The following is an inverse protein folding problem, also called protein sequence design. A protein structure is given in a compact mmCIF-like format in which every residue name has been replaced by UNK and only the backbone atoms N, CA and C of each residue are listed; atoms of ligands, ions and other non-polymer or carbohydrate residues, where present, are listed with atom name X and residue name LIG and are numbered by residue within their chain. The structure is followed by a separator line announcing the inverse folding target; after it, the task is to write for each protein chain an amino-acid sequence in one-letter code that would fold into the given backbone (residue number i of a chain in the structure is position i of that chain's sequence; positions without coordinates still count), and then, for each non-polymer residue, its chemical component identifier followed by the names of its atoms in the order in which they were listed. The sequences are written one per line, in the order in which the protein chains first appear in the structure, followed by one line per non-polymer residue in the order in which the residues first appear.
data_IF_103055589622
#
_entry.id   IF_103055589622
#
_cell.length_a   1.000
_cell.length_b   1.000
_cell.length_c   1.000
_cell.angle_alpha   90.00
_cell.angle_beta   90.00
_cell.angle_gamma   90.00
#
_symmetry.space_group_name_H-M   'P 1'
#
loop_
_entity.id
_entity.type
_entity.pdbx_description
1 polymer ?
#
# COMPACT_ATOMS: atom_id res chain seq x y z
N UNK A 1 6.28 -5.61 15.71
CA UNK A 1 5.76 -5.30 14.39
C UNK A 1 6.59 -5.72 12.91
N UNK A 2 6.02 -7.42 12.44
CA UNK A 2 6.84 -8.22 11.21
C UNK A 2 5.24 -8.03 10.08
N UNK A 3 4.03 -7.86 9.87
CA UNK A 3 3.12 -8.27 9.33
C UNK A 3 3.20 -7.54 7.73
N UNK A 4 3.91 -6.22 7.36
CA UNK A 4 3.67 -5.80 6.34
C UNK A 4 4.90 -6.49 4.97
N UNK A 5 6.18 -6.85 6.20
CA UNK A 5 7.36 -7.14 4.97
C UNK A 5 6.96 -8.67 4.55
N UNK A 6 6.19 -9.61 5.15
CA UNK A 6 5.39 -10.43 5.00
C UNK A 6 4.79 -10.25 3.53
N UNK A 7 3.94 -9.39 3.51
CA UNK A 7 2.62 -9.43 2.41
C UNK A 7 3.64 -8.44 0.81
N UNK A 8 4.59 -7.95 1.17
CA UNK A 8 5.62 -7.41 -0.30
C UNK A 8 6.54 -8.55 -0.57
N UNK A 9 6.16 -9.19 -1.41
CA UNK A 9 7.05 -9.98 -2.20
C UNK A 9 8.20 -9.34 -2.52
N UNK A 10 9.58 -10.17 -3.37
CA UNK A 10 10.56 -9.63 -3.54
C UNK A 10 10.66 -8.07 -4.66
N UNK A 11 9.93 -8.49 -5.43
CA UNK A 11 8.97 -7.28 -6.63
C UNK A 11 9.02 -6.16 -5.90
N UNK A 12 7.61 -6.18 -5.56
CA UNK A 12 7.08 -5.25 -4.10
C UNK A 12 8.62 -4.31 -3.53
N UNK A 13 9.15 -5.35 -3.12
CA UNK A 13 10.34 -5.05 -2.02
C UNK A 13 11.44 -3.68 -2.42
N UNK A 14 11.53 -4.19 -4.03
CA UNK A 14 12.59 -3.98 -5.09
C UNK A 14 12.05 -2.60 -5.38
N UNK A 15 10.73 -2.38 -5.37
CA UNK A 15 9.93 -1.17 -6.03
C UNK A 15 9.73 -0.32 -4.71
N UNK A 16 10.31 -0.62 -3.66
CA UNK A 16 10.18 0.15 -2.61
C UNK A 16 11.36 0.48 -2.04
N UNK A 17 12.55 -0.20 -2.30
CA UNK A 17 13.58 0.59 -2.27
C UNK A 17 13.82 2.03 -1.96
N UNK A 18 13.26 2.47 -3.51
CA UNK A 18 13.76 4.13 -3.82
C UNK A 18 12.82 5.07 -2.73
N UNK A 19 12.18 4.05 -2.02
CA UNK A 19 11.32 4.76 -1.07
C UNK A 19 11.82 4.56 0.52
N UNK A 20 13.21 4.26 0.67
CA UNK A 20 13.66 3.78 1.86
C UNK A 20 13.19 2.45 2.22
N UNK A 21 12.72 1.23 1.36
CA UNK A 21 12.37 0.13 1.60
C UNK A 21 11.06 0.12 2.37
N UNK A 22 10.87 -1.73 2.53
CA UNK A 22 9.60 -1.46 3.11
C UNK A 22 9.29 -1.13 4.37
N UNK A 23 10.19 -1.60 5.36
CA UNK A 23 10.57 -1.30 6.84
C UNK A 23 10.14 0.51 6.96
N UNK A 24 10.86 1.46 6.00
CA UNK A 24 10.71 2.60 6.05
C UNK A 24 8.86 2.86 5.54
N UNK A 25 8.04 2.31 4.69
CA UNK A 25 6.93 2.01 4.39
C UNK A 25 5.94 2.16 5.61
N UNK A 26 6.53 0.67 6.44
CA UNK A 26 5.58 0.22 7.19
C UNK A 26 5.60 1.49 8.49
N UNK A 27 6.40 1.91 9.13
CA UNK A 27 6.57 3.11 9.77
C UNK A 27 5.81 4.24 9.70
N UNK A 28 6.07 4.57 8.13
CA UNK A 28 5.06 5.74 7.52
C UNK A 28 3.71 5.62 7.52
N UNK A 29 3.67 4.36 7.28
CA UNK A 29 1.76 3.86 7.41
C UNK A 29 1.61 3.57 9.17
N UNK A 30 2.30 3.82 10.12
CA UNK A 30 2.15 3.29 11.30
C UNK A 30 1.71 4.81 11.73
N UNK A 31 2.47 5.50 11.27
CA UNK A 31 2.43 6.65 12.08
C UNK A 31 1.86 7.98 11.26
N UNK A 32 1.22 7.28 9.95
CA UNK A 32 0.14 8.58 9.09
C UNK A 32 -1.11 8.02 9.27
N UNK A 33 -1.90 9.17 9.64
CA UNK A 33 -3.30 9.17 10.26
C UNK A 33 -4.03 8.79 8.45
N UNK A 34 -3.63 9.51 7.50
CA UNK A 34 -4.16 9.88 6.17
C UNK A 34 -3.42 9.44 5.14
N UNK A 35 -3.83 9.11 3.84
CA UNK A 35 -3.00 9.21 2.61
C UNK A 35 -2.26 10.45 2.16
N UNK A 36 -2.81 11.84 2.12
CA UNK A 36 -2.01 12.59 2.27
C UNK A 36 -0.55 12.82 3.77
N UNK A 37 -0.84 12.72 5.04
CA UNK A 37 0.10 12.14 5.72
C UNK A 37 0.67 11.47 5.08
N UNK A 38 1.20 9.94 4.80
CA UNK A 38 1.72 9.06 4.05
C UNK A 38 2.95 9.73 2.96
N UNK A 39 1.36 10.21 2.38
CA UNK A 39 2.24 10.90 1.04
C UNK A 39 3.87 12.18 1.65
N UNK A 40 2.82 13.21 2.67
CA UNK A 40 4.59 13.67 3.11
C UNK A 40 5.42 12.82 3.68
N UNK A 41 4.95 11.94 4.99
CA UNK A 41 6.26 11.10 5.29
C UNK A 41 7.33 10.21 4.19
N UNK A 42 6.41 10.19 3.48
CA UNK A 42 7.33 8.61 2.76
C UNK A 42 8.21 10.32 1.44
N UNK A 43 7.79 11.86 1.37
CA UNK A 43 7.63 12.39 0.49
C UNK A 43 7.53 12.48 -1.40
N UNK A 44 6.62 11.46 -1.41
CA UNK A 44 6.04 11.01 -2.76
C UNK A 44 5.41 12.18 -3.20
N UNK A 45 5.24 12.09 -4.72
CA UNK A 45 4.49 12.85 -5.86
C UNK A 45 3.18 12.96 -5.55
N UNK A 46 2.95 13.63 -5.90
CA UNK A 46 1.37 13.99 -6.58
C UNK A 46 1.20 12.65 -7.53
N UNK A 47 1.62 12.41 -8.41
CA UNK A 47 1.65 11.01 -9.33
C UNK A 47 1.34 9.42 -8.50
N UNK A 48 2.61 9.85 -7.68
CA UNK A 48 2.45 7.97 -6.81
C UNK A 48 1.57 8.33 -5.98
N UNK A 49 0.88 9.12 -4.91
CA UNK A 49 -0.40 9.50 -4.11
C UNK A 49 -1.85 9.21 -4.91
N UNK A 50 -1.48 9.80 -5.99
CA UNK A 50 -2.70 9.45 -6.86
C UNK A 50 -3.10 8.12 -7.30
N UNK A 51 -1.66 7.27 -7.70
CA UNK A 51 -1.36 6.15 -8.07
C UNK A 51 -2.01 5.02 -6.82
N UNK A 52 -1.25 5.30 -6.15
CA UNK A 52 -1.47 4.78 -4.42
C UNK A 52 -3.46 4.99 -4.41
N UNK A 53 -4.08 6.15 -4.27
CA UNK A 53 -5.39 6.25 -4.18
C UNK A 53 -6.27 5.72 -5.13
N UNK A 54 -5.85 5.49 -6.37
CA UNK A 54 -6.51 4.43 -7.38
C UNK A 54 -6.17 3.01 -6.85
N UNK A 55 -4.92 2.70 -6.27
CA UNK A 55 -5.26 0.87 -5.85
C UNK A 55 -6.18 0.93 -4.51
N UNK A 56 -5.98 1.83 -3.71
CA UNK A 56 -7.15 1.42 -2.56
C UNK A 56 -8.76 1.60 -2.89
N UNK A 57 -9.04 2.90 -4.40
CA UNK A 57 -10.08 2.71 -4.72
C UNK A 57 -10.53 1.84 -5.49
N UNK A 58 -9.93 0.66 -6.41
CA UNK A 58 -10.08 -0.21 -7.01
C UNK A 58 -9.74 -1.82 -5.74
N UNK A 59 -9.46 -1.68 -4.74
CA UNK A 59 -9.69 -2.57 -3.55
C UNK A 59 -10.99 -2.71 -3.09
N UNK A 60 -11.25 -1.60 -2.51
CA UNK A 60 -12.77 -0.94 -1.96
C UNK A 60 -13.79 -0.79 -2.59
N UNK A 61 -13.40 -0.68 -4.31
CA UNK A 61 -14.47 -1.47 -5.42
C UNK A 61 -14.27 -2.88 -5.65
N UNK A 62 -13.58 -3.55 -5.17
CA UNK A 62 -13.61 -5.07 -5.41
C UNK A 62 -12.90 -5.25 -6.66
N UNK A 63 -11.80 -4.42 -7.29
CA UNK A 63 -11.37 -4.60 -8.66
C UNK A 63 -10.12 -5.08 -8.40
N UNK A 64 -9.84 -6.27 -8.31
CA UNK A 64 -8.19 -7.09 -8.05
C UNK A 64 -7.81 -6.90 -9.19
N UNK A 65 -7.88 -6.53 -10.53
CA UNK A 65 -7.57 -6.92 -11.38
C UNK A 65 -6.08 -5.56 -11.56
N UNK A 66 -6.58 -5.01 -11.00
CA UNK A 66 -5.15 -3.66 -10.83
C UNK A 66 -4.03 -4.71 -9.71
N UNK A 67 -4.36 -5.07 -9.02
CA UNK A 67 -3.44 -5.94 -7.61
C UNK A 67 -2.75 -6.80 -8.66
N UNK A 68 -3.27 -7.73 -9.14
CA UNK A 68 -2.68 -8.53 -10.36
C UNK A 68 -2.01 -8.05 -11.17
N UNK A 69 -2.05 -6.96 -11.72
CA UNK A 69 -1.43 -6.11 -12.82
C UNK A 69 -0.33 -5.73 -12.16
N UNK A 70 0.10 -5.62 -11.12
CA UNK A 70 1.40 -4.83 -10.48
C UNK A 70 2.29 -6.40 -9.79
N UNK A 71 2.26 -7.56 -10.60
CA UNK A 71 2.61 -8.50 -10.29
C UNK A 71 2.02 -9.49 -8.96
N UNK A 72 1.02 -8.97 -8.05
CA UNK A 72 1.12 -9.82 -6.76
C UNK A 72 0.26 -11.02 -7.30
N UNK A 73 0.92 -12.13 -6.61
CA UNK A 73 0.33 -13.56 -6.97
C UNK A 73 -1.00 -13.74 -6.17
N UNK A 74 -1.99 -14.60 -6.73
CA UNK A 74 -3.22 -15.19 -6.45
C UNK A 74 -3.01 -15.54 -4.70
N UNK A 75 -1.74 -15.99 -4.14
CA UNK A 75 -1.90 -16.39 -2.52
C UNK A 75 -1.66 -15.27 -1.32
N UNK A 76 -0.95 -13.90 -2.01
CA UNK A 76 -1.29 -12.91 -1.60
C UNK A 76 -2.21 -12.07 -1.71
N UNK A 77 -2.95 -12.20 -2.78
CA UNK A 77 -3.86 -11.10 -2.78
C UNK A 77 -4.97 -10.67 -2.09
N UNK A 78 -5.46 -12.19 -1.34
CA UNK A 78 -6.26 -12.56 -0.21
C UNK A 78 -6.00 -11.47 1.28
N UNK A 79 -4.57 -11.75 1.38
CA UNK A 79 -3.68 -11.17 2.84
C UNK A 79 -4.20 -9.76 2.22
N UNK A 80 -3.49 -9.53 0.98
CA UNK A 80 -3.20 -7.70 0.63
C UNK A 80 -5.08 -7.41 0.27
N UNK A 81 -5.35 -7.74 0.19
CA UNK A 81 -7.28 -7.24 0.29
C UNK A 81 -7.13 -6.95 1.19
N UNK A 82 -7.44 -7.79 2.37
CA UNK A 82 -7.50 -7.59 3.96
C UNK A 82 -6.94 -6.72 4.33
N UNK A 83 -5.89 -6.77 4.33
CA UNK A 83 -4.36 -5.50 4.74
C UNK A 83 -5.24 -3.87 4.27
N UNK A 84 -5.74 -3.93 2.86
CA UNK A 84 -5.71 -2.84 2.45
C UNK A 84 -7.45 -2.13 2.96
N UNK A 85 -8.19 -3.16 3.14
CA UNK A 85 -9.79 -3.12 3.17
C UNK A 85 -9.87 -2.49 5.05
N UNK A 86 -8.64 -2.77 5.35
CA UNK A 86 -8.72 -2.61 7.33
C UNK A 86 -8.02 -1.14 7.09
N UNK A 87 -7.33 -1.09 6.39
CA UNK A 87 -6.36 0.40 6.27
C UNK A 87 -7.61 1.56 6.37
N UNK A 88 -8.44 0.98 4.97
CA UNK A 88 -9.67 2.00 4.38
C UNK A 88 -10.45 2.08 5.76
N UNK A 89 -11.11 1.26 6.68
CA UNK A 89 -11.89 1.19 7.65
C UNK A 89 -11.50 2.24 8.81
N UNK A 90 -10.26 2.49 8.94
CA UNK A 90 -9.48 3.20 9.65
C UNK A 90 -9.77 4.66 9.26
N UNK A 91 -10.37 5.00 8.11
CA UNK A 91 -10.96 5.98 7.57
C UNK A 91 -9.31 7.30 7.17
N UNK A 92 -8.20 5.85 6.77
CA UNK A 92 -7.03 6.11 6.32
C UNK A 92 -7.34 6.83 4.82
N UNK A 93 -8.31 6.42 4.04
CA UNK A 93 -8.39 7.32 2.87
C UNK A 93 -9.67 8.65 2.85
N UNK A 94 -9.83 8.71 4.44
CA UNK A 94 -10.90 10.10 4.03
C UNK A 94 -9.71 11.76 4.67
#
# INVERSE_FOLDING_TARGET
MQTLQKLFGKKARDALLPLGGVQKVAVALSESETLEDFGKALNLMRSDLEHLRSVFLAVESGDLGLLKSLGIRDTELADLKFFLDKLVDTGFMD
#
